data_IF_057321021030
#
_entry.id   IF_057321021030
#
_cell.length_a   1.000
_cell.length_b   1.000
_cell.length_c   1.000
_cell.angle_alpha   90.00
_cell.angle_beta   90.00
_cell.angle_gamma   90.00
#
_symmetry.space_group_name_H-M   'P 1'
#
loop_
_entity.id
_entity.type
_entity.pdbx_description
1 polymer ?
#
# COMPACT_ATOMS: atom_id res chain seq x y z
N UNK A 1 8.72 -26.26 6.35
CA UNK A 1 8.65 -25.43 5.05
C UNK A 1 9.91 -24.88 4.98
N UNK A 2 10.15 -24.12 3.67
CA UNK A 2 12.06 -24.06 3.58
C UNK A 2 12.12 -22.35 4.13
N UNK A 3 13.31 -22.66 5.16
CA UNK A 3 13.59 -21.31 5.65
C UNK A 3 14.31 -20.97 4.64
N UNK A 4 13.95 -19.85 3.80
CA UNK A 4 14.76 -18.90 2.85
C UNK A 4 15.79 -17.84 3.70
N UNK A 5 17.19 -18.40 2.79
CA UNK A 5 17.95 -16.79 3.26
C UNK A 5 17.76 -16.03 2.63
N UNK A 6 18.79 -14.86 3.54
CA UNK A 6 19.03 -13.56 2.93
C UNK A 6 19.54 -13.56 1.53
N UNK A 7 20.18 -13.91 1.22
CA UNK A 7 20.58 -13.86 -0.23
C UNK A 7 19.81 -14.04 -0.91
N UNK A 8 18.86 -15.35 -1.05
CA UNK A 8 17.87 -15.71 -1.92
C UNK A 8 16.16 -14.56 -1.52
N UNK A 9 16.22 -13.67 -0.53
CA UNK A 9 15.16 -13.07 -0.43
C UNK A 9 15.84 -12.06 -1.10
N UNK A 10 17.00 -11.72 -1.09
CA UNK A 10 17.54 -10.53 -2.02
C UNK A 10 17.56 -10.66 -3.72
N UNK A 11 17.72 -11.71 -3.83
CA UNK A 11 17.55 -12.30 -5.22
C UNK A 11 16.42 -12.03 -6.27
N UNK A 12 15.07 -12.30 -5.19
CA UNK A 12 13.81 -12.41 -5.40
C UNK A 12 13.48 -10.82 -5.76
N UNK A 13 13.57 -10.11 -4.86
CA UNK A 13 13.76 -9.16 -4.57
C UNK A 13 14.18 -7.89 -5.98
N UNK A 14 15.38 -8.24 -5.83
CA UNK A 14 15.93 -7.87 -7.59
C UNK A 14 15.38 -8.24 -8.79
N UNK A 15 14.83 -9.60 -8.96
CA UNK A 15 14.48 -9.86 -9.68
C UNK A 15 12.92 -9.27 -10.18
N UNK A 16 12.43 -8.93 -8.80
CA UNK A 16 10.82 -8.38 -9.37
C UNK A 16 10.82 -6.87 -9.07
N UNK A 17 12.02 -6.17 -9.11
CA UNK A 17 12.00 -4.43 -8.97
C UNK A 17 11.13 -3.99 -9.87
N UNK A 18 11.69 -4.35 -11.42
CA UNK A 18 10.53 -3.33 -12.21
C UNK A 18 9.03 -3.12 -11.36
N UNK A 19 8.71 -4.32 -11.37
CA UNK A 19 7.36 -4.69 -10.87
C UNK A 19 6.80 -3.87 -9.44
N UNK A 20 8.00 -3.76 -8.92
CA UNK A 20 7.77 -2.92 -7.86
C UNK A 20 7.55 -1.81 -7.38
N UNK A 21 8.20 -1.08 -8.24
CA UNK A 21 8.15 0.32 -8.46
C UNK A 21 7.27 0.68 -9.46
N UNK A 22 6.24 -0.33 -10.49
CA UNK A 22 5.10 -0.25 -11.29
C UNK A 22 4.14 -0.47 -10.05
N UNK A 23 4.10 -1.01 -9.19
CA UNK A 23 2.64 -0.96 -8.28
C UNK A 23 3.26 0.23 -7.20
N UNK A 24 4.27 0.77 -7.11
CA UNK A 24 4.14 2.32 -6.64
C UNK A 24 3.61 3.57 -6.85
N UNK A 25 4.26 3.22 -8.53
CA UNK A 25 3.92 4.46 -9.35
C UNK A 25 2.39 4.43 -9.44
N UNK A 26 1.72 3.24 -9.61
CA UNK A 26 0.35 3.05 -9.79
C UNK A 26 -0.60 3.61 -8.61
N UNK A 27 0.15 3.41 -7.24
CA UNK A 27 -0.08 3.58 -5.83
C UNK A 27 -0.09 5.32 -5.79
N UNK A 28 0.97 5.86 -6.04
CA UNK A 28 1.39 7.23 -6.13
C UNK A 28 0.23 7.85 -6.87
N UNK A 29 -0.09 7.39 -7.71
CA UNK A 29 -0.68 7.97 -8.92
C UNK A 29 -2.55 7.88 -8.62
N UNK A 30 -3.24 7.63 -7.20
CA UNK A 30 -3.98 7.28 -6.55
C UNK A 30 -4.70 8.33 -6.40
N UNK A 31 -3.22 9.77 -5.79
CA UNK A 31 -3.58 10.43 -4.95
C UNK A 31 -4.23 10.78 -3.60
N UNK A 32 -3.91 9.48 -2.51
CA UNK A 32 -4.54 9.09 -1.64
C UNK A 32 -4.87 10.57 -0.18
N UNK A 33 -4.88 11.00 -0.69
CA UNK A 33 -4.77 12.44 0.27
C UNK A 33 -5.70 12.63 1.51
N UNK A 34 -5.53 12.54 2.79
CA UNK A 34 -6.25 12.40 3.26
C UNK A 34 -6.93 13.07 3.89
N UNK A 35 -6.20 14.32 4.18
CA UNK A 35 -6.86 15.82 4.69
C UNK A 35 -7.79 16.44 3.42
N UNK A 36 -7.87 15.56 2.13
CA UNK A 36 -9.37 15.34 1.23
C UNK A 36 -10.36 15.28 1.53
N UNK A 37 -10.21 14.56 3.00
CA UNK A 37 -11.94 13.71 3.68
C UNK A 37 -11.63 12.10 3.33
N UNK A 38 -11.30 11.19 4.72
CA UNK A 38 -10.94 10.54 4.60
C UNK A 38 -11.66 9.30 4.43
N UNK A 39 -13.28 9.59 3.74
CA UNK A 39 -14.29 9.06 3.47
C UNK A 39 -14.65 8.97 2.39
N UNK A 40 -13.90 9.85 1.69
CA UNK A 40 -14.05 10.08 -0.34
C UNK A 40 -13.76 8.94 -1.30
N UNK A 41 -14.07 9.01 -2.34
CA UNK A 41 -13.44 7.90 -3.00
C UNK A 41 -12.73 7.81 -3.64
N UNK A 42 -11.36 8.30 -3.50
CA UNK A 42 -9.86 8.28 -3.44
C UNK A 42 -9.36 7.37 -2.46
N UNK A 43 -10.52 7.76 -1.30
CA UNK A 43 -9.26 6.94 -0.28
C UNK A 43 -9.68 5.33 -0.71
N UNK A 44 -11.18 5.13 -0.67
CA UNK A 44 -11.51 3.43 -1.14
C UNK A 44 -10.88 3.21 -2.54
N UNK A 45 -10.96 3.93 -3.34
CA UNK A 45 -10.07 3.64 -4.75
C UNK A 45 -8.67 3.34 -3.96
N UNK A 46 -7.85 3.78 -2.93
CA UNK A 46 -6.71 3.56 -2.84
C UNK A 46 -6.97 2.22 -1.74
N UNK A 47 -7.21 2.31 -1.22
CA UNK A 47 -8.00 1.18 -0.36
C UNK A 47 -7.83 -0.52 -1.29
N UNK A 48 -9.02 -0.45 -2.12
CA UNK A 48 -8.98 -1.24 -3.32
C UNK A 48 -7.69 -1.87 -3.99
N UNK A 49 -7.35 -1.07 -4.28
CA UNK A 49 -5.78 -1.06 -4.83
C UNK A 49 -5.04 -2.05 -3.83
N UNK A 50 -4.28 -1.52 -2.86
CA UNK A 50 -3.90 -2.45 -1.81
C UNK A 50 -4.42 -3.27 -1.52
N UNK A 51 -5.74 -3.97 -1.34
CA UNK A 51 -6.48 -5.50 -1.12
C UNK A 51 -6.52 -6.03 -2.44
N UNK A 52 -6.19 -5.57 -3.68
CA UNK A 52 -5.83 -6.49 -4.66
C UNK A 52 -4.52 -6.92 -5.12
N UNK A 53 -3.49 -6.07 -4.86
CA UNK A 53 -2.34 -6.07 -4.50
C UNK A 53 -2.31 -7.16 -3.26
N UNK A 54 -2.45 -7.33 -2.50
CA UNK A 54 -2.34 -8.00 -1.47
C UNK A 54 -3.33 -9.70 -1.95
N UNK A 55 -4.49 -9.61 -2.55
CA UNK A 55 -4.92 -11.06 -3.27
C UNK A 55 -3.91 -11.30 -3.95
N UNK A 56 -3.46 -10.62 -4.80
CA UNK A 56 -2.28 -11.67 -5.79
C UNK A 56 -1.42 -12.07 -5.74
N UNK A 57 -1.04 -11.54 -4.31
CA UNK A 57 0.03 -12.42 -3.38
C UNK A 57 -0.46 -13.75 -2.73
N UNK A 58 -1.63 -13.81 -2.53
CA UNK A 58 -2.66 -14.85 -2.05
C UNK A 58 -2.51 -14.44 -0.13
N UNK A 59 -2.93 -13.34 -0.12
CA UNK A 59 -3.58 -12.80 1.00
C UNK A 59 -4.74 -12.84 0.93
N UNK A 60 -6.02 -13.41 1.85
CA UNK A 60 -7.32 -12.92 1.81
C UNK A 60 -7.47 -11.61 2.42
N UNK A 61 -7.98 -10.46 1.41
CA UNK A 61 -7.99 -9.33 1.81
C UNK A 61 -9.03 -8.17 1.58
N UNK A 62 -9.78 -7.27 2.31
CA UNK A 62 -10.88 -7.05 2.08
C UNK A 62 -10.48 -5.31 2.66
N UNK A 63 -11.77 -4.66 2.07
CA UNK A 63 -11.82 -3.26 2.03
C UNK A 63 -12.81 -2.93 3.28
N UNK A 64 -12.51 -2.48 4.10
CA UNK A 64 -13.36 -2.01 5.48
C UNK A 64 -13.94 -0.64 5.81
N UNK A 65 -15.04 -0.13 5.79
CA UNK A 65 -15.01 1.34 6.68
C UNK A 65 -15.54 1.08 7.79
N UNK A 66 -14.69 1.85 8.36
CA UNK A 66 -15.04 1.96 9.95
C UNK A 66 -15.75 2.76 10.47
N UNK A 67 -15.85 3.29 11.30
CA UNK A 67 -16.79 3.62 11.97
C UNK A 67 -16.62 4.81 13.56
N UNK A 68 -16.94 6.04 13.33
CA UNK A 68 -16.50 6.87 14.44
C UNK A 68 -17.55 6.45 15.60
N UNK A 69 -17.28 6.56 16.89
CA UNK A 69 -18.17 6.40 18.08
C UNK A 69 -19.59 6.80 18.50
N UNK A 70 -19.36 7.50 17.13
CA UNK A 70 -20.86 8.60 16.99
C UNK A 70 -21.75 7.25 15.91
N UNK A 71 -21.51 6.18 15.46
CA UNK A 71 -21.67 5.43 14.15
C UNK A 71 -21.89 6.47 12.57
N UNK A 72 -20.90 7.58 12.88
CA UNK A 72 -20.42 8.09 11.35
C UNK A 72 -19.63 7.25 10.45
N UNK A 73 -19.33 7.40 9.45
CA UNK A 73 -18.36 7.03 8.47
C UNK A 73 -17.17 7.77 8.57
N UNK A 74 -15.54 6.39 8.92
CA UNK A 74 -14.84 6.22 9.54
C UNK A 74 -13.77 6.17 8.10
N UNK A 75 -12.66 5.86 8.43
CA UNK A 75 -11.37 6.00 7.39
C UNK A 75 -11.95 4.52 6.42
N UNK A 76 -11.32 4.40 5.47
CA UNK A 76 -11.21 3.07 4.44
C UNK A 76 -10.50 2.53 4.85
N UNK A 77 -10.68 1.13 5.45
CA UNK A 77 -9.03 0.74 5.83
C UNK A 77 -8.82 -0.91 4.91
N UNK A 78 -7.72 -1.87 5.06
CA UNK A 78 -7.66 -3.15 4.49
C UNK A 78 -7.14 -4.02 5.55
N UNK A 79 -7.96 -4.77 5.58
CA UNK A 79 -7.91 -6.25 6.82
C UNK A 79 -7.41 -7.49 5.89
N UNK A 80 -6.81 -8.22 6.22
CA UNK A 80 -6.34 -9.46 5.64
C UNK A 80 -5.29 -10.52 6.24
N UNK A 81 -5.72 -11.76 5.87
CA UNK A 81 -4.95 -12.67 6.64
C UNK A 81 -4.09 -13.37 5.55
N UNK A 82 -3.61 -14.10 5.76
CA UNK A 82 -2.69 -15.61 5.10
C UNK A 82 -2.50 -16.84 5.82
N UNK A 83 -2.85 -17.97 6.19
CA UNK A 83 -2.18 -18.42 7.27
C UNK A 83 -1.61 -19.50 5.93
N UNK A 84 -0.09 -19.85 6.81
CA UNK A 84 0.67 -20.88 6.12
C UNK A 84 0.63 -21.66 6.84
N UNK A 85 0.59 -22.11 8.12
CA UNK A 85 0.66 -23.25 8.90
C UNK A 85 -0.30 -22.59 10.37
N UNK A 86 -1.06 -23.31 10.60
CA UNK A 86 -1.86 -23.15 11.53
C UNK A 86 -1.25 -23.27 13.17
N UNK A 87 -0.23 -23.85 13.06
CA UNK A 87 0.81 -23.91 13.90
C UNK A 87 1.66 -23.13 14.50
N UNK A 88 1.96 -22.40 13.55
CA UNK A 88 3.08 -21.40 13.16
C UNK A 88 2.92 -19.96 13.95
N UNK A 89 3.84 -19.08 14.62
CA UNK A 89 3.68 -17.52 15.09
C UNK A 89 2.65 -16.80 13.88
N UNK A 90 1.55 -15.91 14.67
CA UNK A 90 0.93 -14.87 13.66
C UNK A 90 2.35 -13.98 13.76
N UNK A 91 2.20 -13.36 12.52
CA UNK A 91 2.73 -12.08 12.47
C UNK A 91 1.97 -10.92 12.10
N UNK A 92 1.66 -9.70 12.68
CA UNK A 92 1.51 -8.78 12.49
C UNK A 92 2.12 -7.92 11.57
N UNK A 93 1.51 -7.61 10.09
CA UNK A 93 2.43 -6.24 9.65
C UNK A 93 1.11 -5.18 9.63
N UNK A 94 1.76 -3.88 9.65
CA UNK A 94 1.30 -2.37 9.55
C UNK A 94 1.82 -2.06 8.44
N UNK A 95 0.72 -1.06 7.69
CA UNK A 95 1.51 -0.13 6.83
C UNK A 95 0.02 0.99 6.65
N UNK A 96 0.10 2.26 6.58
CA UNK A 96 -1.02 3.29 5.53
C UNK A 96 -0.63 2.99 4.56
N UNK A 97 -2.08 3.35 3.90
CA UNK A 97 -1.87 3.78 3.23
C UNK A 97 -2.73 5.02 2.01
N UNK A 98 -2.50 6.34 3.12
CA UNK A 98 -2.58 7.45 2.87
C UNK A 98 -1.15 8.57 2.88
N UNK A 99 -1.20 9.42 1.98
CA UNK A 99 -0.36 10.39 2.21
C UNK A 99 -0.68 11.87 2.76
N UNK A 100 -0.27 12.59 2.70
CA UNK A 100 -0.14 14.41 3.17
C UNK A 100 -0.12 15.03 1.17
N UNK A 101 -1.04 16.33 2.08
CA UNK A 101 -1.14 17.43 0.85
C UNK A 101 0.51 17.31 0.28
N UNK A 102 0.28 18.29 -0.56
CA UNK A 102 1.71 18.79 -1.47
C UNK A 102 1.54 20.11 -1.03
N UNK A 103 2.32 20.54 -0.14
CA UNK A 103 1.44 22.42 0.20
C UNK A 103 1.97 23.46 -0.70
N UNK A 104 3.52 22.85 -1.51
CA UNK A 104 4.06 23.47 -2.71
C UNK A 104 4.85 22.63 -3.94
N UNK A 105 4.16 22.62 -4.77
CA UNK A 105 4.62 21.63 -6.03
C UNK A 105 5.61 22.64 -6.43
N UNK A 106 6.00 23.65 -6.33
CA UNK A 106 7.01 24.37 -6.96
C UNK A 106 8.75 24.01 -6.14
N UNK A 107 8.48 23.52 -5.41
CA UNK A 107 9.75 22.98 -4.22
C UNK A 107 9.79 21.32 -5.24
N UNK A 108 9.08 20.73 -5.87
CA UNK A 108 9.41 19.30 -6.41
C UNK A 108 9.91 19.27 -7.72
N UNK A 109 10.86 18.68 -7.90
CA UNK A 109 11.68 18.33 -9.14
C UNK A 109 11.11 18.09 -10.63
N UNK A 110 10.02 17.63 -9.87
CA UNK A 110 8.99 16.11 -10.88
C UNK A 110 7.58 16.65 -10.18
N UNK A 111 6.65 16.25 -10.91
CA UNK A 111 4.92 16.02 -10.23
C UNK A 111 5.08 15.20 -9.38
N UNK A 112 4.76 15.43 -7.95
CA UNK A 112 4.94 14.93 -6.98
C UNK A 112 4.12 13.21 -6.51
N UNK A 113 3.03 12.99 -7.83
CA UNK A 113 2.25 12.32 -7.75
C UNK A 113 2.55 11.39 -9.20
N UNK A 114 3.88 11.62 -9.99
CA UNK A 114 3.87 10.88 -10.98
C UNK A 114 5.60 10.21 -10.70
N UNK A 115 5.80 9.13 -10.31
CA UNK A 115 6.64 8.65 -9.73
C UNK A 115 7.43 8.78 -10.73
N UNK A 116 8.89 9.46 -10.80
CA UNK A 116 10.28 9.71 -11.58
C UNK A 116 11.52 9.29 -11.42
N UNK A 117 11.71 7.88 -11.81
CA UNK A 117 13.41 7.63 -11.48
C UNK A 117 14.17 8.63 -11.98
N UNK A 118 15.15 8.94 -11.24
CA UNK A 118 16.05 10.33 -10.93
C UNK A 118 17.75 9.35 -10.46
N UNK A 119 18.40 9.35 -10.97
CA UNK A 119 19.50 8.58 -10.68
C UNK A 119 19.58 7.71 -10.01
N UNK A 120 19.09 6.81 -9.91
CA UNK A 120 18.57 5.52 -8.71
C UNK A 120 17.61 5.64 -7.83
N UNK A 121 17.08 7.42 -7.61
CA UNK A 121 15.77 7.11 -6.30
C UNK A 121 14.76 7.49 -7.14
N UNK A 122 13.62 7.11 -7.18
CA UNK A 122 12.17 7.28 -7.00
C UNK A 122 11.46 8.38 -6.45
#
# INVERSE_FOLDING_TARGET
MAVLHADEIRARVEADFDRIVDVLNKKIALQSISAKGITADHMKQSAQFVAEELNKVGVDAHVVQSHNPDGTPGAWEVIGSKIVDIDAPTVLLYAHHDVQPVPDASVWNTDPFVGTVIDTRL
#
